data_IF_271662986723
#
_entry.id   IF_271662986723
#
_cell.length_a   1.000
_cell.length_b   1.000
_cell.length_c   1.000
_cell.angle_alpha   90.00
_cell.angle_beta   90.00
_cell.angle_gamma   90.00
#
_symmetry.space_group_name_H-M   'P 1'
#
loop_
_entity.id
_entity.type
_entity.pdbx_description
1 polymer ?
#
# COMPACT_ATOMS: atom_id res chain seq x y z
N UNK A 1 17.20 -3.37 19.44
CA UNK A 1 16.04 -2.83 18.13
C UNK A 1 15.41 -4.05 17.69
N UNK A 2 14.58 -4.62 18.64
CA UNK A 2 13.98 -5.70 17.70
C UNK A 2 12.99 -5.20 16.34
N UNK A 3 13.37 -4.95 15.43
CA UNK A 3 12.73 -5.21 14.12
C UNK A 3 11.98 -6.53 14.02
N UNK A 4 10.84 -6.10 13.90
CA UNK A 4 10.15 -7.33 13.88
C UNK A 4 10.33 -8.37 12.65
N UNK A 5 10.69 -9.48 12.88
CA UNK A 5 11.15 -10.49 11.97
C UNK A 5 10.19 -10.69 10.81
N UNK A 6 8.83 -11.10 11.17
CA UNK A 6 7.80 -10.96 10.62
C UNK A 6 7.07 -10.11 9.25
N UNK A 7 7.80 -8.81 9.59
CA UNK A 7 7.12 -7.79 8.60
C UNK A 7 8.24 -7.53 7.60
N UNK A 8 9.18 -8.21 7.75
CA UNK A 8 9.86 -7.99 6.49
C UNK A 8 9.44 -9.06 5.14
N UNK A 9 9.34 -10.16 5.54
CA UNK A 9 9.00 -11.47 4.80
C UNK A 9 7.33 -10.95 4.42
N UNK A 10 6.50 -10.35 4.84
CA UNK A 10 5.18 -10.09 4.70
C UNK A 10 5.33 -8.65 3.71
N UNK A 11 6.32 -8.11 3.86
CA UNK A 11 6.80 -6.73 2.79
C UNK A 11 7.15 -7.12 1.54
N UNK A 12 7.71 -8.83 1.67
CA UNK A 12 7.83 -9.16 0.45
C UNK A 12 7.29 -9.81 -0.38
N UNK A 13 6.12 -10.73 0.02
CA UNK A 13 5.07 -10.99 -0.65
C UNK A 13 3.67 -10.31 -0.64
N UNK A 14 3.28 -9.17 0.28
CA UNK A 14 2.34 -8.44 0.22
C UNK A 14 3.04 -6.72 -0.01
N UNK A 15 2.07 -5.92 -0.15
CA UNK A 15 2.14 -4.32 0.27
C UNK A 15 1.63 -4.41 1.75
N UNK A 16 2.87 -3.57 2.61
CA UNK A 16 3.24 -3.50 3.92
C UNK A 16 2.21 -2.91 4.65
N UNK A 17 1.83 -1.90 4.21
CA UNK A 17 0.61 -0.74 4.45
C UNK A 17 -0.84 -1.09 4.18
N UNK A 18 -1.00 -1.95 3.27
CA UNK A 18 -2.33 -1.95 3.16
C UNK A 18 -2.73 -3.84 3.30
N UNK A 19 -2.18 -4.66 3.40
CA UNK A 19 -2.35 -5.98 3.18
C UNK A 19 -3.07 -6.27 5.15
N UNK A 20 -4.15 -6.65 4.77
CA UNK A 20 -5.37 -7.24 6.12
C UNK A 20 -5.16 -6.24 6.70
N UNK A 21 -5.36 -4.78 6.24
CA UNK A 21 -6.19 -3.62 6.66
C UNK A 21 -6.99 -3.10 5.84
N UNK A 22 -8.28 -2.56 6.97
CA UNK A 22 -9.18 -1.46 6.11
C UNK A 22 -9.25 -0.42 7.16
N UNK A 23 -9.82 0.74 6.36
CA UNK A 23 -9.70 1.80 7.11
C UNK A 23 -11.42 2.90 6.89
N UNK A 24 -11.93 3.43 7.93
CA UNK A 24 -12.95 3.89 7.86
C UNK A 24 -13.02 4.91 8.04
N UNK A 25 -13.24 5.83 6.84
CA UNK A 25 -12.74 7.73 7.57
C UNK A 25 -14.25 8.62 8.35
N UNK A 26 -14.01 9.32 8.47
CA UNK A 26 -15.04 10.05 9.77
C UNK A 26 -16.71 9.89 9.33
N UNK A 27 -16.88 9.95 8.09
CA UNK A 27 -18.06 9.57 7.47
C UNK A 27 -18.74 8.08 7.01
N UNK A 28 -17.85 6.94 7.99
CA UNK A 28 -18.05 5.73 8.02
C UNK A 28 -17.92 5.19 6.34
N UNK A 29 -16.97 5.72 5.51
CA UNK A 29 -16.61 5.18 4.51
C UNK A 29 -15.82 4.01 4.66
N UNK A 30 -15.98 3.05 4.10
CA UNK A 30 -15.30 1.89 3.77
C UNK A 30 -14.13 1.88 2.81
N UNK A 31 -12.64 2.36 3.21
CA UNK A 31 -11.61 2.12 2.32
C UNK A 31 -10.19 1.10 2.76
N UNK A 32 -9.68 1.55 1.66
CA UNK A 32 -8.01 0.81 2.02
C UNK A 32 -7.24 1.50 3.15
N UNK A 33 -7.36 2.95 2.71
CA UNK A 33 -6.56 3.58 3.74
C UNK A 33 -7.32 4.96 3.75
N UNK A 34 -7.33 5.71 5.13
CA UNK A 34 -8.31 7.09 4.64
C UNK A 34 -7.55 8.14 3.92
N UNK A 35 -6.63 7.83 2.95
CA UNK A 35 -6.23 8.46 2.39
C UNK A 35 -6.62 8.65 0.83
N UNK A 36 -7.15 7.41 0.26
CA UNK A 36 -7.96 6.87 -1.03
C UNK A 36 -9.13 7.86 -0.99
N UNK A 37 -9.70 8.47 -2.17
CA UNK A 37 -10.62 8.65 -2.51
C UNK A 37 -12.15 7.76 -2.91
N UNK A 38 -11.55 6.32 -3.27
CA UNK A 38 -12.43 5.41 -3.56
C UNK A 38 -13.47 4.92 -2.30
N UNK A 39 -14.40 4.59 -1.97
CA UNK A 39 -15.26 4.19 -1.29
C UNK A 39 -15.51 2.85 -1.65
N UNK A 40 -15.46 1.75 -0.75
CA UNK A 40 -15.99 0.74 -1.58
C UNK A 40 -17.72 0.41 -0.41
N UNK A 41 -18.22 1.52 -0.31
CA UNK A 41 -19.26 1.67 0.55
C UNK A 41 -19.48 2.30 1.85
N UNK A 42 -20.45 2.11 2.72
CA UNK A 42 -20.59 3.23 4.41
C UNK A 42 -20.97 2.15 5.36
N UNK A 43 -20.24 2.21 6.39
CA UNK A 43 -20.58 0.80 7.47
C UNK A 43 -22.07 1.06 8.60
N UNK A 44 -23.16 2.36 7.52
CA UNK A 44 -24.17 1.82 7.81
C UNK A 44 -25.07 1.41 7.74
N UNK A 45 -24.58 1.15 6.14
CA UNK A 45 -25.63 -0.42 5.06
C UNK A 45 -24.70 -1.54 4.66
N UNK A 46 -23.46 -1.70 4.72
CA UNK A 46 -22.54 -2.49 3.99
C UNK A 46 -21.67 -3.00 5.71
N UNK A 47 -21.57 -4.74 5.38
CA UNK A 47 -20.63 -4.84 6.41
C UNK A 47 -19.62 -4.98 5.97
N UNK A 48 -18.73 -4.84 6.94
CA UNK A 48 -17.08 -4.86 6.22
C UNK A 48 -16.12 -5.82 5.64
N UNK A 49 -16.88 -7.09 6.67
CA UNK A 49 -17.00 -8.61 5.74
C UNK A 49 -17.11 -8.84 4.65
N UNK A 50 -18.00 -8.11 4.07
CA UNK A 50 -17.75 -8.75 2.97
C UNK A 50 -17.34 -8.05 1.87
N UNK A 51 -16.89 -6.64 2.15
CA UNK A 51 -16.12 -5.48 1.46
C UNK A 51 -14.84 -6.48 1.19
N UNK A 52 -14.62 -6.81 2.95
CA UNK A 52 -12.78 -7.18 2.52
C UNK A 52 -12.40 -8.42 2.07
N UNK A 53 -13.35 -8.95 1.52
CA UNK A 53 -13.73 -10.17 0.92
C UNK A 53 -13.70 -10.17 -0.77
N UNK A 54 -13.75 -8.87 -1.29
CA UNK A 54 -14.09 -8.77 -2.22
C UNK A 54 -12.61 -8.94 -3.21
N UNK A 55 -12.54 -8.70 -4.47
CA UNK A 55 -11.12 -9.25 -5.27
C UNK A 55 -10.90 -7.69 -5.63
N UNK A 56 -11.82 -6.58 -5.63
CA UNK A 56 -11.15 -5.18 -5.87
C UNK A 56 -10.92 -4.72 -4.61
N UNK A 57 -11.35 -4.81 -3.33
CA UNK A 57 -10.60 -4.52 -1.98
C UNK A 57 -9.26 -4.86 -1.94
N UNK A 58 -8.86 -6.54 -2.23
CA UNK A 58 -7.87 -6.88 -1.93
C UNK A 58 -6.74 -7.31 -2.95
N UNK A 59 -7.09 -6.12 -4.46
CA UNK A 59 -6.24 -6.29 -5.56
C UNK A 59 -4.40 -5.45 -5.22
N UNK A 60 -5.48 -4.20 -3.93
CA UNK A 60 -3.92 -3.43 -3.46
C UNK A 60 -3.07 -4.67 -2.98
N UNK A 61 -3.85 -5.13 -2.04
CA UNK A 61 -2.55 -5.89 -1.09
C UNK A 61 -1.65 -6.52 -1.88
N UNK A 62 -1.90 -7.41 -2.73
CA UNK A 62 -0.73 -8.50 -3.40
C UNK A 62 0.29 -6.97 -4.58
N UNK A 63 -0.05 -5.84 -4.68
CA UNK A 63 1.35 -5.34 -5.08
C UNK A 63 2.30 -5.08 -4.16
N UNK A 64 3.55 -5.76 -3.47
CA UNK A 64 4.28 -5.58 -3.16
C UNK A 64 5.50 -4.88 -3.80
N UNK A 65 6.55 -4.90 -3.11
CA UNK A 65 7.41 -3.87 -3.67
C UNK A 65 8.33 -4.43 -4.92
N UNK A 66 8.21 -6.01 -5.35
CA UNK A 66 8.64 -6.77 -6.44
C UNK A 66 7.65 -6.20 -7.95
N UNK A 67 6.58 -6.18 -7.73
CA UNK A 67 5.83 -5.26 -8.90
C UNK A 67 6.02 -3.74 -8.74
N UNK A 68 6.41 -2.62 -8.31
CA UNK A 68 6.65 -1.50 -7.97
C UNK A 68 7.75 -1.05 -8.96
N UNK A 69 7.65 -0.39 -10.01
CA UNK A 69 9.29 0.43 -10.43
C UNK A 69 10.05 1.37 -9.74
N UNK A 70 11.38 1.03 -10.11
CA UNK A 70 12.66 1.20 -9.34
C UNK A 70 12.59 0.59 -8.09
N UNK A 71 11.56 0.48 -7.00
CA UNK A 71 11.25 -0.14 -5.82
C UNK A 71 11.76 -1.88 -6.07
N UNK A 72 11.47 -2.31 -6.68
CA UNK A 72 11.61 -4.01 -6.74
C UNK A 72 13.64 -3.87 -7.07
N UNK A 73 13.97 -2.80 -7.48
CA UNK A 73 15.53 -2.84 -7.55
C UNK A 73 16.33 -1.92 -6.06
N UNK A 74 15.25 -2.04 -5.22
CA UNK A 74 15.51 -0.54 -4.21
C UNK A 74 16.18 -1.79 -2.36
N UNK A 75 17.61 -1.39 -2.26
CA UNK A 75 17.63 -2.05 -0.91
C UNK A 75 16.92 -1.62 0.07
N UNK A 76 16.08 -0.32 0.39
CA UNK A 76 15.38 -0.58 1.36
C UNK A 76 14.25 -1.00 1.42
N UNK A 77 13.75 -1.62 0.30
CA UNK A 77 12.50 -2.73 0.35
C UNK A 77 11.88 -3.68 1.31
N UNK A 78 12.56 -3.79 2.09
CA UNK A 78 12.48 -4.87 3.17
C UNK A 78 11.33 -3.66 4.50
N UNK A 79 11.83 -2.26 4.57
CA UNK A 79 11.17 -1.69 5.40
C UNK A 79 10.24 -0.22 5.19
N UNK A 80 10.88 -0.09 3.44
CA UNK A 80 9.56 1.00 3.40
C UNK A 80 8.22 0.68 3.52
N UNK A 81 7.38 1.79 4.17
CA UNK A 81 6.62 2.12 3.94
C UNK A 81 5.66 2.62 3.05
N UNK A 82 5.86 2.14 1.81
CA UNK A 82 5.11 2.26 1.18
C UNK A 82 3.67 3.22 0.84
N UNK A 83 3.55 4.33 0.06
CA UNK A 83 2.13 5.04 -0.02
C UNK A 83 1.86 4.60 -1.50
N UNK A 84 0.47 3.55 -1.67
CA UNK A 84 0.15 3.86 -2.82
C UNK A 84 -1.36 4.80 -2.91
N UNK A 85 -1.69 5.52 -2.47
CA UNK A 85 -3.21 6.74 -1.81
C UNK A 85 -2.09 7.83 -3.28
N UNK A 86 -0.78 8.00 -3.30
CA UNK A 86 0.00 9.16 -3.65
C UNK A 86 1.18 8.55 -4.70
N UNK A 87 1.18 8.30 -6.02
CA UNK A 87 1.82 7.48 -6.69
C UNK A 87 2.61 8.85 -7.70
N UNK A 88 3.68 8.95 -7.82
CA UNK A 88 4.78 9.28 -9.06
C UNK A 88 3.85 9.45 -10.18
N UNK A 89 3.07 8.37 -10.70
CA UNK A 89 1.91 8.32 -12.03
C UNK A 89 0.99 7.70 -11.25
N UNK A 90 0.04 8.86 -11.71
CA UNK A 90 -1.34 7.97 -11.24
C UNK A 90 -2.23 7.31 -12.21
N UNK A 91 -1.83 7.17 -13.61
CA UNK A 91 -2.33 6.17 -14.42
C UNK A 91 -1.11 5.17 -14.48
N UNK A 92 -0.39 4.90 -13.46
CA UNK A 92 0.71 3.73 -13.60
C UNK A 92 0.64 3.19 -11.78
N UNK A 93 0.04 2.20 -11.63
CA UNK A 93 -0.55 1.74 -10.28
C UNK A 93 0.91 0.99 -9.62
N UNK A 94 1.86 0.78 -10.73
CA UNK A 94 3.07 0.07 -10.33
C UNK A 94 4.22 1.31 -10.46
N UNK A 95 4.25 2.61 -10.19
CA UNK A 95 5.12 3.46 -10.13
C UNK A 95 4.77 4.00 -8.48
N UNK A 96 6.04 4.37 -8.58
CA UNK A 96 6.88 4.77 -7.35
C UNK A 96 5.54 5.77 -6.34
N UNK A 97 5.96 5.69 -4.88
CA UNK A 97 5.30 6.97 -3.85
C UNK A 97 5.80 8.10 -5.12
N UNK A 98 4.65 9.39 -4.55
CA UNK A 98 5.05 10.26 -5.22
C UNK A 98 5.92 11.34 -4.21
N UNK A 99 6.21 10.84 -2.90
CA UNK A 99 6.97 11.31 -2.23
C UNK A 99 8.59 11.07 -2.08
N UNK A 100 8.48 9.82 -2.54
CA UNK A 100 10.00 9.13 -2.45
C UNK A 100 11.20 9.84 -3.39
N UNK A 101 11.59 10.62 -2.83
CA UNK A 101 12.89 10.94 -3.64
C UNK A 101 14.44 9.71 -3.85
N UNK A 102 14.30 9.01 -3.08
CA UNK A 102 15.40 7.79 -2.85
C UNK A 102 15.64 7.62 -4.36
N UNK A 103 16.73 7.32 -4.52
CA UNK A 103 17.15 6.65 -6.32
C UNK A 103 18.31 5.52 -5.38
N UNK A 104 17.64 4.57 -5.95
CA UNK A 104 18.64 3.00 -5.79
C UNK A 104 19.30 2.83 -6.72
N UNK A 105 19.86 3.32 -7.50
CA UNK A 105 21.26 2.68 -8.47
C UNK A 105 22.09 4.00 -7.85
N UNK A 106 21.73 5.43 -7.21
CA UNK A 106 22.90 5.84 -6.74
C UNK A 106 22.95 5.89 -4.85
N UNK A 107 21.97 5.42 -4.46
CA UNK A 107 21.92 5.14 -2.92
C UNK A 107 22.01 6.79 -1.78
N UNK A 108 21.26 7.72 -3.31
CA UNK A 108 20.86 9.14 -2.82
C UNK A 108 19.92 9.44 -2.83
N UNK A 109 19.30 10.35 -1.67
CA UNK A 109 18.07 11.21 -1.41
C UNK A 109 18.20 12.37 -2.64
N UNK A 110 16.95 12.75 -3.16
CA UNK A 110 16.89 13.93 -3.70
C UNK A 110 16.06 14.98 -2.66
#
# INVERSE_FOLDING_TARGET
MKVLQRSHMENRLYNGCLNRKVSIDYDGNIKNCPSFKHSYGNIKNVRIKDVIMTKQFRELWTINKEKIEVCKDCELRPVCTDCRAHLSNPNNIYSKPQKCTYDPLTSNWK
#
